data_IF_071075043584
#
_entry.id   IF_071075043584
#
_cell.length_a   1.000
_cell.length_b   1.000
_cell.length_c   1.000
_cell.angle_alpha   90.00
_cell.angle_beta   90.00
_cell.angle_gamma   90.00
#
_symmetry.space_group_name_H-M   'P 1'
#
loop_
_entity.id
_entity.type
_entity.pdbx_description
1 polymer ?
#
# COMPACT_ATOMS: atom_id res chain seq x y z
N UNK A 1 -20.58 12.49 -10.64
CA UNK A 1 -19.71 10.53 -10.86
C UNK A 1 -18.27 10.69 -10.87
N UNK A 2 -18.06 9.98 -9.68
CA UNK A 2 -16.78 9.48 -9.89
C UNK A 2 -16.28 8.30 -11.04
N UNK A 3 -15.32 8.70 -11.98
CA UNK A 3 -15.01 7.86 -12.98
C UNK A 3 -13.19 7.49 -12.56
N UNK A 4 -13.74 6.78 -12.04
CA UNK A 4 -12.14 5.56 -11.75
C UNK A 4 -11.05 5.40 -12.80
N UNK A 5 -9.82 5.51 -12.80
CA UNK A 5 -9.16 4.83 -13.84
C UNK A 5 -9.02 3.24 -13.61
N UNK A 6 -9.11 2.64 -14.85
CA UNK A 6 -8.70 1.41 -15.02
C UNK A 6 -7.43 0.78 -14.81
N UNK A 7 -7.01 0.40 -13.47
CA UNK A 7 -5.52 -0.14 -13.21
C UNK A 7 -5.10 -1.48 -13.77
N UNK A 8 -5.97 -2.14 -14.23
CA UNK A 8 -6.09 -4.09 -14.59
C UNK A 8 -4.90 -3.13 -15.94
N UNK A 9 -3.61 -3.98 -15.69
CA UNK A 9 -2.79 -4.09 -16.69
C UNK A 9 -1.74 -3.27 -16.62
N UNK A 10 -1.86 -2.10 -16.04
CA UNK A 10 -0.63 -1.05 -15.99
C UNK A 10 -0.27 -1.21 -14.36
N UNK A 11 0.60 -0.78 -14.49
CA UNK A 11 1.72 -0.22 -13.47
C UNK A 11 1.16 0.63 -12.45
N UNK A 12 0.62 -0.11 -11.10
CA UNK A 12 0.54 0.93 -9.93
C UNK A 12 1.93 1.61 -9.38
N UNK A 13 1.83 2.96 -9.46
CA UNK A 13 3.17 3.67 -9.09
C UNK A 13 3.17 3.09 -7.33
N UNK A 14 4.08 2.68 -6.95
CA UNK A 14 4.15 2.32 -5.77
C UNK A 14 4.38 3.39 -4.50
N UNK A 15 4.66 4.66 -4.53
CA UNK A 15 4.56 5.47 -4.09
C UNK A 15 2.93 6.28 -3.69
N UNK A 16 1.98 6.22 -4.31
CA UNK A 16 0.70 6.62 -4.26
C UNK A 16 -0.26 5.31 -4.18
N UNK A 17 0.30 4.43 -3.68
CA UNK A 17 -0.65 3.17 -3.59
C UNK A 17 -0.74 2.61 -2.25
N UNK A 18 -1.47 1.84 -1.38
CA UNK A 18 -0.94 1.29 -0.11
C UNK A 18 -0.72 0.46 0.10
N UNK A 19 -0.64 -0.34 -0.83
CA UNK A 19 0.09 -1.75 -0.89
C UNK A 19 1.59 -1.79 -1.41
N UNK A 20 1.34 -0.58 -2.31
CA UNK A 20 3.32 -0.08 -2.72
C UNK A 20 4.00 -0.04 -1.16
N UNK A 21 3.18 1.04 -0.53
CA UNK A 21 3.76 2.24 0.68
C UNK A 21 4.13 0.82 1.61
N UNK A 22 3.29 -0.20 1.71
CA UNK A 22 3.91 -1.44 2.56
C UNK A 22 4.89 -2.31 2.30
N UNK A 23 5.09 -2.48 0.75
CA UNK A 23 6.09 -2.94 0.12
C UNK A 23 7.75 -2.55 0.29
N UNK A 24 7.47 -0.98 0.10
CA UNK A 24 8.53 -0.46 0.07
C UNK A 24 9.20 -0.12 1.54
N UNK A 25 8.11 0.31 2.86
CA UNK A 25 8.04 0.71 3.89
C UNK A 25 8.95 -1.18 5.07
N UNK A 26 8.54 -2.22 4.34
CA UNK A 26 9.30 -3.28 4.82
C UNK A 26 10.08 -4.06 3.73
N UNK A 27 10.71 -2.95 3.08
CA UNK A 27 12.08 -3.35 1.85
C UNK A 27 11.53 -4.47 0.97
N UNK A 28 10.32 -4.68 0.68
CA UNK A 28 9.91 -5.61 -0.81
C UNK A 28 10.18 -5.41 -2.19
N UNK A 29 9.69 -3.98 -2.19
CA UNK A 29 9.98 -3.31 -3.19
C UNK A 29 11.27 -2.02 -2.62
N UNK A 30 12.04 -1.64 -3.31
CA UNK A 30 12.93 -0.38 -3.43
C UNK A 30 12.13 0.59 -3.76
N UNK A 31 12.66 2.12 -3.37
CA UNK A 31 11.94 3.38 -3.78
C UNK A 31 12.52 3.91 -5.44
N UNK A 32 11.68 4.18 -6.03
CA UNK A 32 12.35 4.12 -7.56
C UNK A 32 13.21 5.25 -7.43
N UNK A 33 14.76 4.96 -8.27
CA UNK A 33 15.83 6.13 -8.33
C UNK A 33 15.29 7.52 -8.93
N UNK A 34 14.45 7.78 -10.11
CA UNK A 34 13.81 8.67 -10.70
C UNK A 34 13.07 9.49 -9.27
N UNK A 35 12.37 10.49 -10.40
CA UNK A 35 11.08 11.20 -10.13
C UNK A 35 10.03 10.51 -9.71
N UNK A 36 9.15 10.79 -8.55
CA UNK A 36 7.86 10.06 -8.10
C UNK A 36 6.79 11.25 -9.20
N UNK A 37 6.26 10.13 -9.85
CA UNK A 37 5.02 10.51 -10.60
C UNK A 37 3.86 11.34 -9.77
N UNK A 38 3.54 12.50 -10.04
CA UNK A 38 2.72 13.15 -9.60
C UNK A 38 1.02 12.85 -10.14
N UNK A 39 0.36 12.02 -9.62
CA UNK A 39 -1.02 11.64 -10.08
C UNK A 39 -2.16 12.67 -9.65
N UNK A 40 -2.03 12.95 -8.41
CA UNK A 40 -3.15 14.13 -7.81
C UNK A 40 -2.62 14.99 -7.42
N UNK A 41 -3.23 15.80 -6.32
CA UNK A 41 -2.33 16.70 -5.51
C UNK A 41 -1.84 16.55 -4.44
N UNK A 42 -2.47 15.40 -3.95
CA UNK A 42 -1.99 14.64 -2.87
C UNK A 42 -1.25 13.77 -2.85
N UNK A 43 -0.70 13.31 -4.01
CA UNK A 43 0.46 12.26 -4.36
C UNK A 43 2.07 12.74 -3.50
N UNK A 44 2.31 12.09 -2.51
CA UNK A 44 3.67 12.38 -2.18
C UNK A 44 4.83 12.16 -3.61
N UNK A 45 5.05 13.47 -3.70
CA UNK A 45 6.44 13.79 -5.20
C UNK A 45 7.79 14.38 -4.21
N UNK A 46 8.11 14.43 -2.67
CA UNK A 46 8.96 14.31 -2.57
C UNK A 46 9.93 13.04 -1.83
N UNK A 47 10.92 12.90 -2.31
CA UNK A 47 12.03 11.53 -1.00
C UNK A 47 11.69 11.57 0.13
N UNK A 48 12.17 12.89 0.63
CA UNK A 48 11.77 12.99 2.10
C UNK A 48 10.56 12.42 2.71
N UNK A 49 9.74 13.53 2.29
CA UNK A 49 8.59 12.86 2.58
C UNK A 49 7.64 11.38 2.44
N UNK A 50 7.98 10.96 1.19
CA UNK A 50 8.23 9.77 1.58
C UNK A 50 8.90 8.53 2.66
N UNK A 51 10.10 9.02 2.50
CA UNK A 51 10.81 8.50 3.62
C UNK A 51 10.23 8.62 4.87
N UNK A 52 9.45 9.69 5.22
CA UNK A 52 8.71 9.84 6.41
C UNK A 52 7.39 8.97 6.82
N UNK A 53 6.95 9.05 5.18
CA UNK A 53 5.84 8.21 5.77
C UNK A 53 5.86 6.70 5.76
N UNK A 54 6.74 6.31 5.03
CA UNK A 54 7.40 4.71 5.27
C UNK A 54 7.67 4.70 6.08
N UNK A 55 8.28 5.08 7.17
CA UNK A 55 8.55 5.08 8.59
C UNK A 55 7.45 5.47 9.37
N UNK A 56 6.63 5.51 9.38
CA UNK A 56 4.93 5.83 10.01
C UNK A 56 4.52 4.52 9.45
N UNK A 57 4.33 3.44 8.06
CA UNK A 57 4.03 2.80 8.16
C UNK A 57 4.79 1.54 8.52
N UNK A 58 5.70 1.97 9.16
CA UNK A 58 6.66 0.58 9.47
C UNK A 58 6.59 0.65 10.55
N UNK A 59 5.80 1.39 12.05
CA UNK A 59 5.69 1.36 13.25
C UNK A 59 4.43 0.92 13.38
N UNK A 60 3.38 1.72 12.43
CA UNK A 60 1.89 1.26 12.55
C UNK A 60 1.41 0.24 12.07
N UNK A 61 2.29 -0.56 11.50
CA UNK A 61 1.75 -1.89 10.73
C UNK A 61 0.99 -1.67 9.56
N UNK A 62 0.60 -0.60 8.87
CA UNK A 62 -0.55 -0.39 8.05
C UNK A 62 -0.07 0.96 7.26
N UNK A 63 -0.62 0.95 5.92
CA UNK A 63 -0.67 2.19 4.96
C UNK A 63 -2.04 2.58 5.13
N UNK A 64 -2.11 3.73 4.93
CA UNK A 64 -3.60 4.11 4.32
C UNK A 64 -3.26 5.16 3.06
N UNK A 65 -3.84 5.52 2.28
CA UNK A 65 -3.82 6.59 0.64
C UNK A 65 -5.34 6.73 0.89
N UNK A 66 -5.12 8.32 0.52
CA UNK A 66 -6.56 9.18 0.66
C UNK A 66 -6.13 10.09 -0.81
N UNK A 67 -6.80 9.93 -1.81
CA UNK A 67 -6.66 10.58 -2.65
C UNK A 67 -5.55 10.63 -3.73
N UNK A 68 -4.54 10.00 -3.33
CA UNK A 68 -3.02 10.00 -3.37
C UNK A 68 -2.86 9.32 -4.81
N UNK A 69 -3.74 8.26 -5.55
CA UNK A 69 -3.03 7.18 -6.17
C UNK A 69 -4.48 7.97 -7.80
N UNK A 70 -5.90 8.50 -7.26
CA UNK A 70 -6.97 9.44 -7.97
C UNK A 70 -7.69 9.86 -7.06
N UNK A 71 -7.85 10.57 -7.28
CA UNK A 71 -9.21 11.33 -6.88
C UNK A 71 -10.39 10.78 -5.99
N UNK A 72 -10.51 10.63 -4.79
CA UNK A 72 -12.10 10.17 -4.61
C UNK A 72 -11.88 8.22 -4.22
N UNK A 73 -10.21 8.17 -4.54
CA UNK A 73 -10.08 6.76 -4.36
C UNK A 73 -9.27 6.50 -2.68
N UNK A 74 -9.58 5.74 -1.69
CA UNK A 74 -9.24 5.52 -0.61
C UNK A 74 -8.65 3.36 -0.19
N UNK A 75 -7.84 3.64 0.00
CA UNK A 75 -7.08 2.40 0.38
C UNK A 75 -6.29 2.10 1.78
N UNK A 76 -6.23 0.95 2.10
CA UNK A 76 -5.58 0.69 3.41
C UNK A 76 -5.05 -1.33 3.07
N UNK A 77 -3.61 -0.48 3.92
CA UNK A 77 -2.71 -2.22 3.42
C UNK A 77 -2.06 -2.36 4.40
N UNK A 78 -2.13 -3.91 4.77
CA UNK A 78 -1.66 -4.41 5.99
C UNK A 78 -0.10 -5.21 5.47
N UNK A 79 1.06 -5.53 6.06
CA UNK A 79 2.35 -6.76 5.51
C UNK A 79 1.39 -7.61 6.18
N UNK A 80 1.89 -8.80 4.78
CA UNK A 80 1.57 -9.84 4.95
C UNK A 80 3.02 -10.97 5.67
N UNK A 81 3.24 -11.83 6.35
CA UNK A 81 4.54 -12.78 6.58
C UNK A 81 4.62 -13.73 6.52
N UNK A 82 5.35 -14.37 6.28
CA UNK A 82 5.72 -15.47 5.81
C UNK A 82 6.24 -16.21 7.45
N UNK A 83 6.68 -17.24 7.25
CA UNK A 83 6.44 -19.01 8.21
C UNK A 83 8.03 -18.28 8.85
N UNK A 84 8.87 -17.16 8.67
CA UNK A 84 10.24 -16.82 9.03
C UNK A 84 9.75 -15.58 9.82
N UNK A 85 8.46 -14.77 9.63
CA UNK A 85 8.24 -13.50 9.94
C UNK A 85 8.42 -12.64 9.08
N UNK A 86 8.93 -12.40 7.99
CA UNK A 86 9.33 -11.78 6.77
C UNK A 86 8.13 -11.03 6.22
N UNK A 87 8.12 -9.71 6.07
CA UNK A 87 6.76 -9.48 5.06
C UNK A 87 7.15 -9.72 3.77
N UNK A 88 6.67 -10.24 2.63
CA UNK A 88 6.28 -10.60 1.93
C UNK A 88 5.09 -10.10 0.95
N UNK A 89 4.05 -9.77 1.27
CA UNK A 89 3.03 -9.47 0.70
C UNK A 89 2.46 -8.14 1.18
N UNK A 90 1.61 -7.74 0.37
CA UNK A 90 0.52 -6.79 1.11
C UNK A 90 -0.95 -7.47 1.00
N UNK A 91 -2.31 -7.21 1.92
CA UNK A 91 -3.44 -7.42 1.73
C UNK A 91 -4.04 -6.13 1.96
N UNK A 92 -4.99 -5.36 0.72
CA UNK A 92 -5.24 -4.20 0.77
C UNK A 92 -6.65 -4.15 0.50
N UNK A 93 -7.69 -3.23 0.82
CA UNK A 93 -8.93 -3.08 0.74
C UNK A 93 -8.88 -1.54 0.16
N UNK A 94 -9.76 -1.54 -0.83
CA UNK A 94 -9.93 -0.19 -1.37
C UNK A 94 -11.50 0.55 -1.69
N UNK A 95 -11.64 1.62 -1.63
CA UNK A 95 -13.00 1.61 -2.12
C UNK A 95 -13.07 3.45 -2.06
N UNK A 96 -14.56 4.12 -2.72
CA UNK A 96 -14.65 5.29 -2.63
C UNK A 96 -14.73 6.12 -1.64
N UNK A 97 -14.14 7.37 -1.67
CA UNK A 97 -14.02 7.69 -0.59
C UNK A 97 -15.40 8.07 0.65
N UNK A 98 -16.62 8.49 -0.44
CA UNK A 98 -18.08 8.29 0.00
C UNK A 98 -18.26 7.03 1.15
N UNK A 99 -17.74 5.96 0.92
CA UNK A 99 -18.11 4.52 1.84
C UNK A 99 -17.09 4.70 2.78
N UNK A 100 -15.35 5.33 3.23
CA UNK A 100 -14.32 4.75 3.40
C UNK A 100 -14.50 6.23 4.12
N UNK A 101 -15.00 6.48 5.38
CA UNK A 101 -14.86 7.61 5.91
C UNK A 101 -13.49 7.15 7.37
N UNK A 102 -13.18 7.89 7.70
CA UNK A 102 -12.17 7.73 9.13
C UNK A 102 -12.58 6.78 9.55
N UNK A 103 -13.99 6.22 10.41
CA UNK A 103 -14.37 5.44 11.27
C UNK A 103 -14.35 4.15 10.52
N UNK A 104 -14.73 4.06 9.05
CA UNK A 104 -14.47 2.71 8.53
C UNK A 104 -13.31 2.48 8.22
N UNK A 105 -12.34 3.46 8.06
CA UNK A 105 -11.10 2.81 7.94
C UNK A 105 -10.25 2.37 8.93
N UNK A 106 -10.43 3.25 10.17
CA UNK A 106 -10.13 2.33 11.52
C UNK A 106 -10.23 0.92 11.96
N UNK A 107 -11.65 0.74 11.23
CA UNK A 107 -12.26 -0.69 11.02
C UNK A 107 -11.57 -1.65 10.30
N UNK A 108 -11.41 -0.83 9.26
CA UNK A 108 -10.38 -1.71 8.35
C UNK A 108 -8.73 -2.11 8.84
N UNK A 109 -9.09 -0.97 9.29
CA UNK A 109 -7.19 -1.41 9.59
C UNK A 109 -6.99 -2.38 10.47
N UNK A 110 -8.13 -2.31 11.77
CA UNK A 110 -8.29 -3.59 12.78
C UNK A 110 -8.31 -4.91 11.82
N UNK A 111 -9.90 -4.76 11.09
CA UNK A 111 -9.79 -6.41 10.29
C UNK A 111 -9.01 -6.71 9.77
N UNK A 112 -8.46 -6.16 9.13
CA UNK A 112 -7.19 -7.07 8.16
C UNK A 112 -6.28 -7.10 9.18
N UNK A 113 -5.46 -6.37 9.96
CA UNK A 113 -4.66 -7.05 10.94
C UNK A 113 -4.83 -8.41 11.57
N UNK A 114 -6.05 -8.93 12.11
CA UNK A 114 -6.60 -9.50 12.77
C UNK A 114 -6.36 -10.55 11.49
N UNK A 115 -6.98 -10.97 10.19
CA UNK A 115 -6.59 -11.63 9.17
C UNK A 115 -5.71 -11.73 9.02
N UNK A 116 -4.29 -11.45 8.84
CA UNK A 116 -3.07 -11.19 9.06
C UNK A 116 -2.26 -12.08 9.57
N UNK A 117 -2.79 -11.87 11.51
CA UNK A 117 -2.52 -12.61 11.97
C UNK A 117 -2.54 -14.02 12.39
N UNK A 118 -3.65 -14.40 11.20
CA UNK A 118 -3.99 -16.07 11.28
C UNK A 118 -3.74 -16.54 10.33
N UNK A 119 -2.86 -15.85 9.54
CA UNK A 119 -2.02 -16.80 7.93
C UNK A 119 -0.34 -16.13 8.25
N UNK A 120 0.22 -16.94 8.00
CA UNK A 120 2.16 -16.73 7.67
C UNK A 120 1.94 -18.02 6.40
N UNK A 121 2.60 -17.20 5.38
CA UNK A 121 2.83 -17.74 3.75
C UNK A 121 4.19 -18.62 4.09
N UNK A 122 4.01 -19.83 3.25
CA UNK A 122 4.97 -20.86 3.43
C UNK A 122 6.62 -19.63 2.71
N UNK A 123 7.56 -20.58 3.43
CA UNK A 123 8.88 -19.59 3.17
C UNK A 123 9.22 -20.07 1.38
N UNK A 124 8.25 -20.81 0.87
CA UNK A 124 8.58 -20.93 -0.44
C UNK A 124 8.54 -20.08 -1.62
N UNK A 125 7.22 -19.22 -1.02
CA UNK A 125 6.58 -18.28 -1.69
C UNK A 125 7.27 -17.04 -1.66
N UNK A 126 8.05 -16.55 -2.78
CA UNK A 126 9.06 -15.87 -3.34
C UNK A 126 8.23 -14.64 -4.02
N UNK A 127 8.69 -13.14 -3.76
CA UNK A 127 8.27 -11.81 -4.15
C UNK A 127 9.18 -12.25 -5.25
N UNK A 128 8.21 -11.76 -6.66
CA UNK A 128 9.01 -11.79 -7.83
C UNK A 128 9.27 -10.21 -8.01
N UNK A 129 10.82 -9.76 -7.62
CA UNK A 129 10.94 -8.40 -7.52
C UNK A 129 11.39 -8.14 -9.24
N UNK A 130 11.88 -8.68 -9.93
CA UNK A 130 12.04 -8.32 -11.54
C UNK A 130 10.81 -7.91 -12.30
N UNK A 131 9.89 -8.54 -12.20
CA UNK A 131 8.59 -8.22 -12.46
C UNK A 131 7.60 -6.90 -12.00
N UNK A 132 8.36 -6.48 -10.76
CA UNK A 132 8.31 -5.13 -10.32
C UNK A 132 6.51 -5.49 -9.81
N UNK A 133 6.40 -6.29 -8.62
CA UNK A 133 4.89 -6.96 -7.96
C UNK A 133 3.94 -5.47 -8.74
N UNK A 134 3.00 -5.17 -9.13
CA UNK A 134 2.13 -4.40 -9.86
C UNK A 134 1.07 -4.63 -8.47
#
# INVERSE_FOLDING_TARGET
MLSSRNWVGQKVPFHASAAGKVLLAFNVAQVPSGKLEKLTNSTIINKNDLETELEKVRRAGYAVIIDELEPGLVAVSVPVVNESGLVVAALSVSGPAARLNQSRINELIKLLKNEVSKVALPNSIRTNRKKGAA
#
